data_IF_701231661712
#
_entry.id   IF_701231661712
#
_cell.length_a   1.000
_cell.length_b   1.000
_cell.length_c   1.000
_cell.angle_alpha   90.00
_cell.angle_beta   90.00
_cell.angle_gamma   90.00
#
_symmetry.space_group_name_H-M   'P 1'
#
loop_
_entity.id
_entity.type
_entity.pdbx_description
1 polymer ?
#
# COMPACT_ATOMS: atom_id res chain seq x y z
N UNK A 1 14.16 -0.80 16.74
CA UNK A 1 13.56 -1.60 16.45
C UNK A 1 13.18 -0.85 14.69
N UNK A 2 13.39 -1.41 13.90
CA UNK A 2 12.74 -0.39 12.25
C UNK A 2 11.67 -0.85 12.44
N UNK A 3 11.27 0.51 11.68
CA UNK A 3 9.72 0.83 11.68
C UNK A 3 8.94 0.28 10.48
N UNK A 4 8.66 -0.98 10.45
CA UNK A 4 7.92 -2.08 9.99
C UNK A 4 6.76 -1.93 9.51
N UNK A 5 6.27 -0.66 9.99
CA UNK A 5 4.66 -0.03 9.86
C UNK A 5 5.29 0.78 8.65
N UNK A 6 6.10 1.57 9.08
CA UNK A 6 6.61 2.57 8.09
C UNK A 6 7.18 2.58 6.99
N UNK A 7 8.10 1.29 6.63
CA UNK A 7 8.32 0.56 5.76
C UNK A 7 7.06 -0.04 4.92
N UNK A 8 6.54 -0.84 5.23
CA UNK A 8 5.04 -1.37 4.74
C UNK A 8 4.31 -0.08 4.02
N UNK A 9 4.07 0.80 4.82
CA UNK A 9 3.22 2.15 4.39
C UNK A 9 4.21 2.31 3.29
N UNK A 10 5.03 3.05 2.82
CA UNK A 10 6.29 3.66 2.37
C UNK A 10 5.80 2.68 0.61
N UNK A 11 5.54 1.13 1.28
CA UNK A 11 5.68 0.38 -0.52
C UNK A 11 4.52 0.12 -0.62
N UNK A 12 3.30 0.07 0.11
CA UNK A 12 2.15 0.28 -0.20
C UNK A 12 1.37 1.72 -1.05
N UNK A 13 2.26 3.09 -0.20
CA UNK A 13 1.86 4.33 -0.99
C UNK A 13 2.72 4.20 -2.17
N UNK A 14 3.85 3.58 -2.51
CA UNK A 14 4.66 3.69 -4.08
C UNK A 14 4.18 2.87 -4.98
N UNK A 15 3.47 1.62 -4.67
CA UNK A 15 3.06 0.73 -5.35
C UNK A 15 1.39 1.32 -5.61
N UNK A 16 0.81 1.89 -5.04
CA UNK A 16 -0.56 2.78 -5.26
C UNK A 16 -0.26 4.08 -6.39
N UNK A 17 0.62 4.78 -6.20
CA UNK A 17 1.06 6.00 -6.60
C UNK A 17 2.01 5.18 -8.29
N UNK A 18 2.16 4.00 -8.57
CA UNK A 18 2.44 3.40 -9.89
C UNK A 18 0.82 3.08 -10.69
N UNK A 19 0.25 2.59 -9.65
CA UNK A 19 -1.15 2.30 -10.48
C UNK A 19 -2.10 3.50 -10.66
N UNK A 20 -1.76 4.55 -9.90
CA UNK A 20 -2.57 6.01 -10.37
C UNK A 20 -1.79 6.16 -11.74
N UNK A 21 -0.21 6.40 -11.67
CA UNK A 21 0.08 6.68 -12.89
C UNK A 21 -0.64 6.20 -14.20
N UNK A 22 -0.36 4.81 -14.21
CA UNK A 22 -1.10 3.72 -14.67
C UNK A 22 -2.67 4.07 -15.42
N UNK A 23 -3.03 4.23 -14.63
CA UNK A 23 -4.62 4.41 -14.40
C UNK A 23 -4.97 5.80 -15.37
N UNK A 24 -4.32 6.37 -14.55
CA UNK A 24 -4.54 8.03 -15.41
C UNK A 24 -3.96 8.22 -16.92
N UNK A 25 -2.73 7.40 -16.92
CA UNK A 25 -2.36 7.32 -18.57
C UNK A 25 -3.57 6.68 -19.88
N UNK A 26 -4.29 5.70 -18.87
CA UNK A 26 -5.16 5.13 -19.81
C UNK A 26 -6.56 6.12 -19.72
N UNK A 27 -6.83 6.97 -18.86
CA UNK A 27 -7.84 7.82 -18.78
C UNK A 27 -7.07 9.19 -19.78
N UNK A 28 -6.22 9.03 -19.75
CA UNK A 28 -5.69 10.56 -20.50
C UNK A 28 -6.12 9.80 -22.01
N UNK A 29 -5.84 8.70 -22.29
CA UNK A 29 -6.14 8.23 -24.16
C UNK A 29 -7.58 8.28 -24.17
N UNK A 30 -8.29 7.59 -23.06
CA UNK A 30 -9.85 7.97 -23.29
C UNK A 30 -10.22 9.33 -23.92
N UNK A 31 -9.74 10.88 -22.60
CA UNK A 31 -9.82 11.85 -23.27
C UNK A 31 -9.35 12.31 -24.45
N UNK A 32 -8.76 11.55 -25.13
CA UNK A 32 -7.86 12.27 -26.86
C UNK A 32 -6.55 13.20 -26.09
N UNK A 33 -5.83 13.08 -24.84
CA UNK A 33 -4.85 13.97 -24.66
C UNK A 33 -3.49 13.19 -24.90
N UNK A 34 -3.72 12.01 -25.32
CA UNK A 34 -2.42 11.27 -25.66
C UNK A 34 -2.86 9.86 -26.49
N UNK A 35 -2.10 9.97 -27.63
CA UNK A 35 -2.63 8.94 -28.54
C UNK A 35 -2.45 7.04 -28.52
N UNK A 36 -1.63 7.01 -27.70
CA UNK A 36 -1.34 5.21 -27.55
C UNK A 36 -1.56 5.14 -26.17
N UNK A 37 -2.07 3.97 -25.82
CA UNK A 37 -2.10 4.05 -24.43
C UNK A 37 -0.84 2.41 -24.00
N UNK A 38 -1.07 2.16 -22.66
CA UNK A 38 0.17 0.44 -22.59
C UNK A 38 0.12 -0.07 -23.19
N UNK A 39 1.16 -0.96 -23.84
CA UNK A 39 1.22 -2.76 -24.63
C UNK A 39 0.13 -3.49 -23.84
N UNK A 40 -0.39 -4.28 -24.74
CA UNK A 40 -1.12 -5.19 -24.02
C UNK A 40 -0.54 -6.15 -23.21
N UNK A 41 0.65 -6.39 -23.51
CA UNK A 41 1.81 -6.96 -22.47
C UNK A 41 1.83 -6.24 -20.96
N UNK A 42 1.81 -5.26 -20.67
CA UNK A 42 1.71 -4.10 -20.07
C UNK A 42 0.42 -3.95 -18.99
N UNK A 43 -0.67 -3.99 -20.04
CA UNK A 43 -2.06 -4.29 -19.36
C UNK A 43 -2.25 -5.61 -18.66
N UNK A 44 -1.65 -6.64 -19.59
CA UNK A 44 -2.10 -8.08 -18.34
C UNK A 44 -0.85 -8.22 -17.32
N UNK A 45 0.23 -7.46 -16.59
CA UNK A 45 1.23 -7.13 -16.47
C UNK A 45 0.49 -6.33 -14.99
N UNK A 46 0.21 -5.46 -15.19
CA UNK A 46 -0.63 -4.36 -14.22
C UNK A 46 -1.70 -5.00 -13.56
N UNK A 47 -2.86 -5.43 -14.27
CA UNK A 47 -3.86 -6.03 -14.02
C UNK A 47 -4.56 -7.87 -13.10
N UNK A 48 -3.26 -8.03 -13.55
CA UNK A 48 -3.04 -9.45 -13.17
C UNK A 48 -2.32 -9.37 -11.68
N UNK A 49 -0.84 -8.75 -12.06
CA UNK A 49 0.33 -8.91 -10.92
C UNK A 49 0.53 -7.66 -10.20
N UNK A 50 -0.06 -6.04 -10.51
CA UNK A 50 0.04 -5.22 -9.51
C UNK A 50 -1.06 -5.37 -8.67
N UNK A 51 -2.28 -5.29 -9.44
CA UNK A 51 -3.43 -5.20 -8.44
C UNK A 51 -3.58 -6.34 -7.84
N UNK A 52 -3.30 -7.26 -7.88
CA UNK A 52 -3.15 -8.82 -6.92
C UNK A 52 -2.32 -8.47 -5.65
N UNK A 53 -0.83 -7.59 -5.98
CA UNK A 53 -0.11 -7.23 -5.45
C UNK A 53 -0.19 -5.72 -4.43
N UNK A 54 -0.78 -5.54 -5.04
CA UNK A 54 -1.48 -4.09 -4.02
C UNK A 54 -2.92 -4.18 -3.10
N UNK A 55 -3.42 -5.11 -3.97
CA UNK A 55 -4.89 -5.82 -2.74
C UNK A 55 -4.28 -6.17 -1.70
N UNK A 56 -3.33 -7.40 -2.33
CA UNK A 56 -2.51 -8.09 -1.16
C UNK A 56 -1.58 -7.69 -0.05
N UNK A 57 -0.83 -6.46 -0.41
CA UNK A 57 -0.22 -5.71 1.01
C UNK A 57 -0.83 -4.57 1.53
N UNK A 58 -2.06 -4.68 1.09
CA UNK A 58 -3.24 -3.75 1.81
C UNK A 58 -4.07 -4.90 2.76
N UNK A 59 -4.67 -5.93 2.17
CA UNK A 59 -4.87 -7.19 3.20
C UNK A 59 -4.19 -8.24 3.81
N UNK A 60 -2.83 -8.12 3.62
CA UNK A 60 -1.95 -8.94 4.56
C UNK A 60 -1.41 -8.29 5.93
N UNK A 61 -1.73 -7.43 5.91
CA UNK A 61 -2.08 -6.39 7.12
C UNK A 61 -3.40 -6.62 8.36
N UNK A 62 -4.16 -6.90 7.75
CA UNK A 62 -5.65 -7.32 8.31
C UNK A 62 -5.45 -7.98 9.22
N UNK A 63 -4.79 -9.27 9.22
CA UNK A 63 -4.71 -10.37 9.94
C UNK A 63 -4.00 -10.60 11.27
N UNK A 64 -3.17 -9.40 10.57
CA UNK A 64 -1.92 -9.19 11.61
C UNK A 64 -1.63 -7.92 12.57
N UNK A 65 -3.01 -7.02 11.97
CA UNK A 65 -3.10 -5.51 12.74
C UNK A 65 -3.45 -5.91 14.19
N UNK A 66 -4.75 -6.96 14.34
CA UNK A 66 -4.98 -7.05 15.74
C UNK A 66 -4.38 -6.95 16.83
N UNK A 67 -3.44 -7.70 16.02
CA UNK A 67 -2.32 -8.57 17.68
C UNK A 67 -1.38 -7.39 17.74
N UNK A 68 -0.87 -6.99 16.08
CA UNK A 68 0.06 -5.69 16.50
C UNK A 68 -0.11 -3.99 17.05
N UNK A 69 -1.42 -3.92 16.88
CA UNK A 69 -2.37 -2.83 17.83
C UNK A 69 -2.55 -3.43 19.23
N UNK A 70 -2.70 -4.49 19.74
CA UNK A 70 -2.60 -5.28 21.11
C UNK A 70 -0.95 -4.85 21.58
N UNK A 71 -0.23 -4.97 20.70
CA UNK A 71 1.04 -5.49 21.10
C UNK A 71 1.47 -3.89 21.59
N UNK A 72 1.64 -3.02 20.98
CA UNK A 72 1.44 -1.49 20.67
C UNK A 72 1.21 -1.08 22.28
N UNK A 73 -0.07 -0.96 22.13
CA UNK A 73 -0.94 -0.46 23.43
C UNK A 73 -0.76 -0.93 24.89
N UNK A 74 0.09 -2.35 24.73
CA UNK A 74 0.54 -2.87 26.53
C UNK A 74 1.53 -2.28 26.37
N UNK A 75 2.68 -1.78 25.69
CA UNK A 75 3.81 -1.04 25.69
C UNK A 75 3.42 0.61 25.92
N UNK A 76 2.22 0.94 25.43
CA UNK A 76 2.02 2.11 25.65
C UNK A 76 1.40 2.50 27.10
N UNK A 77 0.62 1.22 27.58
CA UNK A 77 0.54 1.44 29.23
C UNK A 77 1.76 1.50 30.08
N UNK A 78 2.44 0.34 30.14
CA UNK A 78 3.29 0.13 30.32
C UNK A 78 4.11 1.82 30.69
N UNK A 79 4.61 2.58 29.53
CA UNK A 79 5.50 3.51 29.32
C UNK A 79 4.77 4.47 30.51
N UNK A 80 2.86 4.55 30.04
CA UNK A 80 2.42 5.43 31.04
C UNK A 80 2.52 5.30 32.62
N UNK A 81 2.67 3.55 33.11
CA UNK A 81 2.85 3.47 34.34
C UNK A 81 4.50 4.26 35.09
N UNK A 82 5.25 3.99 33.80
CA UNK A 82 6.65 4.15 34.34
C UNK A 82 6.67 5.58 34.38
N UNK A 83 6.02 6.33 33.65
CA UNK A 83 5.93 7.65 34.16
C UNK A 83 5.00 8.86 34.57
N UNK A 84 4.39 7.73 35.19
CA UNK A 84 3.44 7.97 37.22
C UNK A 84 3.98 7.70 37.86
N UNK A 85 5.08 7.04 37.98
CA UNK A 85 6.10 7.14 39.60
C UNK A 85 7.39 7.62 39.00
#
# INVERSE_FOLDING_TARGET
>A
MANWNKIWRWVHLGMGLILVVYHSRIAYVEYGWIESAWSSEIDKFVSTTFVFMVMWTGLAKWPIYPWYKKRQNRKKREKKANASI
#
